data_IF_782222643134
#
_entry.id   IF_782222643134
#
_cell.length_a   1.000
_cell.length_b   1.000
_cell.length_c   1.000
_cell.angle_alpha   90.00
_cell.angle_beta   90.00
_cell.angle_gamma   90.00
#
_symmetry.space_group_name_H-M   'P 1'
#
loop_
_entity.id
_entity.type
_entity.pdbx_description
1 polymer ?
#
# COMPACT_ATOMS: atom_id res chain seq x y z
N UNK A 1 41.85 17.44 -37.89
CA UNK A 1 41.27 16.13 -37.29
C UNK A 1 41.31 15.98 -35.33
N UNK A 2 39.92 16.95 -34.99
CA UNK A 2 39.81 16.90 -33.97
C UNK A 2 38.45 16.61 -33.67
N UNK A 3 37.38 17.09 -34.56
CA UNK A 3 35.83 17.56 -33.95
C UNK A 3 35.03 16.37 -33.91
N UNK A 4 35.44 15.06 -34.88
CA UNK A 4 35.10 13.64 -34.80
C UNK A 4 35.36 12.99 -33.34
N UNK A 5 36.31 13.13 -32.63
CA UNK A 5 36.71 12.43 -31.28
C UNK A 5 35.71 13.22 -30.23
N UNK A 6 35.55 14.38 -30.08
CA UNK A 6 34.72 15.20 -29.48
C UNK A 6 33.55 14.98 -28.99
N UNK A 7 32.66 14.80 -30.55
CA UNK A 7 31.48 14.39 -30.79
C UNK A 7 31.14 12.85 -30.15
N UNK A 8 31.94 12.19 -30.39
CA UNK A 8 32.06 10.44 -30.23
C UNK A 8 32.22 10.40 -28.84
N UNK A 9 32.98 10.88 -27.87
CA UNK A 9 32.93 11.31 -26.33
C UNK A 9 32.00 12.02 -25.60
N UNK A 10 31.40 12.80 -26.14
CA UNK A 10 30.03 13.11 -25.78
C UNK A 10 28.64 12.31 -26.25
N UNK A 11 28.49 12.13 -26.93
CA UNK A 11 27.44 10.93 -27.40
C UNK A 11 27.77 9.44 -25.95
N UNK A 12 29.06 9.29 -26.24
CA UNK A 12 29.51 7.95 -25.43
C UNK A 12 28.78 9.13 -23.44
N UNK A 13 29.47 9.71 -23.20
CA UNK A 13 29.06 10.22 -21.52
C UNK A 13 27.40 10.91 -21.83
N UNK A 14 26.55 10.94 -22.59
CA UNK A 14 25.17 11.12 -22.62
C UNK A 14 24.53 9.95 -22.54
N UNK A 15 24.74 8.62 -23.53
CA UNK A 15 24.55 7.54 -23.39
C UNK A 15 24.28 6.87 -21.48
N UNK A 16 25.96 6.86 -21.33
CA UNK A 16 25.97 6.71 -19.82
C UNK A 16 25.66 7.34 -19.22
N UNK A 17 24.86 8.44 -18.89
CA UNK A 17 24.07 9.68 -17.85
C UNK A 17 22.90 8.95 -17.93
N UNK A 18 22.33 8.97 -19.29
CA UNK A 18 20.82 8.03 -20.00
C UNK A 18 20.90 6.86 -19.24
N UNK A 19 21.71 5.84 -19.75
CA UNK A 19 21.29 4.33 -19.03
C UNK A 19 21.37 4.78 -17.47
N UNK A 20 22.71 5.29 -16.72
CA UNK A 20 22.80 5.24 -15.22
C UNK A 20 21.50 5.99 -14.85
N UNK A 21 20.73 7.34 -15.00
CA UNK A 21 19.49 7.87 -14.86
C UNK A 21 18.62 7.05 -15.10
N UNK A 22 18.11 6.63 -16.12
CA UNK A 22 16.84 5.38 -16.16
C UNK A 22 17.14 4.20 -15.09
N UNK A 23 17.88 4.13 -14.75
CA UNK A 23 18.18 2.59 -14.22
C UNK A 23 18.08 2.52 -12.39
N UNK A 24 18.42 4.48 -12.12
CA UNK A 24 18.38 4.99 -10.92
C UNK A 24 16.97 5.44 -10.54
N UNK A 25 16.00 5.85 -11.69
CA UNK A 25 14.74 5.95 -11.68
C UNK A 25 13.78 4.82 -11.24
N UNK A 26 14.51 3.06 -12.22
CA UNK A 26 13.62 2.37 -12.11
C UNK A 26 13.79 1.67 -10.55
N UNK A 27 15.11 1.57 -10.27
CA UNK A 27 15.07 0.88 -8.87
C UNK A 27 14.33 1.56 -7.84
N UNK A 28 14.49 3.18 -7.55
CA UNK A 28 13.42 3.64 -6.86
C UNK A 28 12.39 3.96 -6.83
N UNK A 29 11.72 3.56 -8.34
CA UNK A 29 10.19 3.38 -9.16
C UNK A 29 9.67 1.96 -8.39
N UNK A 30 10.55 1.10 -8.54
CA UNK A 30 9.85 -0.27 -8.18
C UNK A 30 9.79 -0.63 -6.63
N UNK A 31 11.23 0.42 -6.26
CA UNK A 31 11.09 0.25 -4.21
C UNK A 31 9.52 0.66 -3.64
N UNK A 32 9.23 2.18 -4.27
CA UNK A 32 8.51 3.17 -3.90
C UNK A 32 7.06 2.19 -4.10
N UNK A 33 6.86 1.32 -5.35
CA UNK A 33 5.88 0.39 -5.33
C UNK A 33 5.64 -1.03 -4.15
N UNK A 34 6.88 -1.37 -3.78
CA UNK A 34 6.79 -2.10 -2.87
C UNK A 34 6.18 -1.65 -1.78
N UNK A 35 6.94 -0.54 -1.20
CA UNK A 35 6.57 0.37 -0.36
C UNK A 35 4.98 0.51 0.13
N UNK A 36 4.22 0.93 -1.36
CA UNK A 36 2.79 0.74 -1.10
C UNK A 36 2.32 -0.47 -1.31
N UNK A 37 2.56 -1.87 -1.52
CA UNK A 37 1.69 -3.65 -1.17
C UNK A 37 1.89 -3.05 0.03
N UNK A 38 2.97 -3.13 0.99
CA UNK A 38 3.79 -3.54 2.17
C UNK A 38 2.73 -2.57 3.36
N UNK A 39 1.60 -1.53 3.19
CA UNK A 39 1.28 -0.34 3.79
C UNK A 39 -0.41 -1.27 3.34
N UNK A 40 -0.84 -1.91 2.46
CA UNK A 40 -1.92 -2.24 2.20
C UNK A 40 -2.43 -3.31 2.87
N UNK A 41 -1.40 -4.30 3.55
CA UNK A 41 -1.11 -5.97 3.61
C UNK A 41 -0.93 -5.82 5.72
N UNK A 42 -2.28 -6.83 5.63
CA UNK A 42 -2.11 -7.12 7.05
C UNK A 42 -2.24 -8.88 7.26
N UNK A 43 -1.38 -8.88 8.20
CA UNK A 43 -1.42 -10.44 8.69
C UNK A 43 -2.78 -10.86 9.14
N UNK A 44 -3.33 -12.53 8.99
CA UNK A 44 -4.81 -12.50 9.39
C UNK A 44 -4.85 -12.70 10.88
N UNK A 45 -3.36 -13.06 11.56
CA UNK A 45 -3.42 -12.79 13.09
C UNK A 45 -4.06 -11.58 14.09
N UNK A 46 -3.47 -9.98 13.00
CA UNK A 46 -4.35 -8.80 13.66
C UNK A 46 -5.51 -8.91 13.45
N UNK A 47 -6.14 -9.53 12.36
CA UNK A 47 -7.75 -9.48 12.19
C UNK A 47 -8.28 -10.46 13.41
N UNK A 48 -7.67 -11.25 13.33
CA UNK A 48 -8.48 -12.20 14.98
C UNK A 48 -8.30 -11.71 16.17
N UNK A 49 -6.87 -11.31 16.38
CA UNK A 49 -6.63 -10.74 17.66
C UNK A 49 -7.74 -9.73 18.26
N UNK A 50 -8.04 -8.57 17.03
CA UNK A 50 -9.17 -7.71 17.11
C UNK A 50 -10.27 -8.03 17.59
N UNK A 51 -10.93 -7.41 18.70
CA UNK A 51 -12.58 -7.89 19.28
C UNK A 51 -13.43 -6.36 19.33
N UNK A 52 -14.68 -6.45 18.88
CA UNK A 52 -15.51 -5.43 19.06
C UNK A 52 -15.34 -5.11 20.70
N UNK A 53 -15.28 -3.17 20.34
CA UNK A 53 -15.10 -3.03 21.93
C UNK A 53 -13.72 -2.58 22.16
N UNK A 54 -12.74 -2.95 21.27
CA UNK A 54 -11.32 -2.93 20.98
C UNK A 54 -10.63 -1.23 21.05
N UNK A 55 -9.67 -0.34 21.39
CA UNK A 55 -9.62 0.98 21.69
C UNK A 55 -8.59 0.64 19.96
N UNK A 56 -9.45 1.71 19.25
CA UNK A 56 -8.83 2.21 17.80
C UNK A 56 -7.58 2.30 17.93
N UNK A 57 -6.68 3.28 18.76
CA UNK A 57 -5.57 3.85 19.19
C UNK A 57 -4.93 2.30 19.62
N UNK A 58 -5.07 1.22 20.17
CA UNK A 58 -4.26 0.28 20.27
C UNK A 58 -4.05 -0.78 19.07
N UNK A 59 -4.86 -1.02 17.97
CA UNK A 59 -5.46 -1.29 17.06
C UNK A 59 -4.00 -0.97 16.06
N UNK A 60 -4.57 0.39 15.99
CA UNK A 60 -3.49 1.00 14.84
C UNK A 60 -1.72 1.15 15.83
N UNK A 61 -1.68 0.93 16.11
CA UNK A 61 -0.17 0.63 16.40
C UNK A 61 0.51 -1.29 15.64
N UNK A 62 -0.78 -2.09 15.78
CA UNK A 62 -0.04 -3.04 14.76
C UNK A 62 -1.12 -3.04 13.67
N UNK A 63 -1.35 -1.70 13.17
CA UNK A 63 -1.82 -1.87 11.44
C UNK A 63 -0.57 -1.37 10.85
N UNK A 64 -0.02 -1.27 9.82
CA UNK A 64 0.86 -1.18 8.67
C UNK A 64 0.43 0.87 8.67
N UNK A 65 1.75 1.50 9.04
CA UNK A 65 1.25 2.84 8.30
C UNK A 65 0.87 3.33 7.04
N UNK A 66 -0.31 3.53 6.71
CA UNK A 66 -1.11 4.89 5.98
C UNK A 66 -2.28 3.95 5.06
N UNK A 67 -2.70 4.69 3.74
CA UNK A 67 -3.58 4.33 3.43
C UNK A 67 -2.68 4.26 2.34
N UNK A 68 -2.96 2.78 1.56
CA UNK A 68 -2.60 2.14 0.45
C UNK A 68 -3.51 2.19 -0.70
N UNK A 69 -3.15 2.59 -1.95
CA UNK A 69 -3.81 2.91 -3.04
C UNK A 69 -3.88 1.15 -3.70
N UNK A 70 -4.22 0.40 -2.47
CA UNK A 70 -4.88 -1.25 -2.73
C UNK A 70 -6.16 -0.95 -2.41
N UNK A 71 -6.48 -0.06 -1.66
CA UNK A 71 -7.28 0.33 -0.59
C UNK A 71 -8.89 1.26 -1.31
N UNK A 72 -7.89 1.70 -2.10
CA UNK A 72 -9.31 2.86 -3.21
C UNK A 72 -9.83 1.81 -3.89
N UNK A 73 -11.60 2.11 -3.75
CA UNK A 73 -12.60 1.33 -4.18
C UNK A 73 -13.07 -0.22 -3.68
N UNK A 74 -12.07 -0.78 -2.87
CA UNK A 74 -12.69 -1.92 -2.22
C UNK A 74 -13.76 -1.40 -1.12
N UNK A 75 -13.30 -0.29 -0.95
CA UNK A 75 -14.63 0.56 0.42
C UNK A 75 -16.14 -0.15 -0.37
N UNK A 76 -16.14 0.10 -1.41
CA UNK A 76 -17.54 -0.27 -1.64
C UNK A 76 -18.08 -1.51 -2.27
N UNK A 77 -16.79 -2.78 -2.08
CA UNK A 77 -17.56 -4.13 -2.30
C UNK A 77 -17.74 -4.83 -1.10
N UNK A 78 -17.63 -4.29 -0.14
CA UNK A 78 -18.11 -4.80 1.20
C UNK A 78 -19.77 -4.94 1.65
N UNK A 79 -20.24 -5.39 2.31
CA UNK A 79 -21.30 -4.99 3.42
C UNK A 79 -21.28 -3.71 3.91
N UNK A 80 -22.84 -2.85 4.04
CA UNK A 80 -23.21 -1.65 3.89
C UNK A 80 -22.49 -1.06 5.48
N UNK A 81 -21.76 -0.14 5.37
CA UNK A 81 -20.96 0.88 6.33
C UNK A 81 -22.47 0.89 7.62
N UNK A 82 -21.58 0.66 8.66
CA UNK A 82 -22.76 1.00 9.79
C UNK A 82 -22.66 2.78 9.62
N UNK A 83 -23.15 3.13 10.37
CA UNK A 83 -23.89 5.03 10.03
C UNK A 83 -22.84 5.51 11.09
N UNK A 84 -22.07 6.15 11.01
CA UNK A 84 -20.85 7.35 11.56
C UNK A 84 -19.98 6.73 11.79
N UNK A 85 -19.38 5.50 11.14
CA UNK A 85 -18.63 4.80 11.55
C UNK A 85 -17.14 5.21 10.57
N UNK A 86 -15.95 5.39 10.76
CA UNK A 86 -14.85 5.43 10.37
C UNK A 86 -14.33 3.73 10.01
N UNK A 87 -14.28 4.04 8.51
CA UNK A 87 -13.65 1.61 8.53
C UNK A 87 -12.02 1.96 7.67
N UNK A 88 -11.73 1.24 8.16
CA UNK A 88 -10.14 1.49 7.50
C UNK A 88 -10.03 -0.28 7.08
N UNK A 89 -9.84 -0.43 5.86
CA UNK A 89 -9.64 -1.56 4.86
C UNK A 89 -8.35 -2.11 4.91
N UNK A 90 -7.93 -3.32 4.97
CA UNK A 90 -6.70 -3.90 4.43
C UNK A 90 -7.00 -5.30 3.73
N UNK A 91 -6.00 -5.51 2.96
CA UNK A 91 -5.73 -7.27 2.09
C UNK A 91 -4.98 -7.88 2.66
N UNK A 92 -5.31 -8.92 2.60
CA UNK A 92 -4.57 -10.27 3.34
C UNK A 92 -2.69 -10.47 2.73
N UNK A 93 -1.75 -10.86 3.34
CA UNK A 93 -0.68 -10.94 3.03
C UNK A 93 -0.76 -12.50 1.78
N UNK A 94 -1.56 -13.61 2.21
CA UNK A 94 -1.35 -14.65 1.64
C UNK A 94 -2.59 -15.24 0.65
N UNK A 95 -3.71 -14.72 1.49
CA UNK A 95 -5.23 -14.83 0.83
C UNK A 95 -5.92 -13.37 0.21
N UNK A 96 -7.06 -13.56 -0.93
CA UNK A 96 -7.38 -13.08 -2.01
C UNK A 96 -8.42 -12.17 -0.84
N UNK A 97 -8.31 -11.63 0.36
CA UNK A 97 -8.99 -11.51 1.42
C UNK A 97 -9.10 -10.01 1.65
N UNK A 98 -10.18 -9.38 2.30
CA UNK A 98 -9.93 -7.93 2.74
C UNK A 98 -10.52 -8.00 3.86
N UNK A 99 -10.10 -7.42 4.53
CA UNK A 99 -10.39 -7.21 6.21
C UNK A 99 -10.35 -6.29 6.45
N UNK A 100 -12.09 -5.98 6.91
CA UNK A 100 -12.62 -4.31 7.21
C UNK A 100 -12.67 -3.88 8.41
N UNK A 101 -11.98 -2.96 9.64
CA UNK A 101 -12.20 -2.50 10.55
C UNK A 101 -12.93 -1.40 10.47
N UNK A 102 -14.25 -1.11 11.26
CA UNK A 102 -15.00 0.33 11.47
C UNK A 102 -14.80 0.61 12.88
N UNK A 103 -14.43 1.85 12.82
CA UNK A 103 -14.05 2.28 13.99
C UNK A 103 -15.55 3.59 14.56
N UNK A 104 -15.47 3.46 15.55
CA UNK A 104 -16.57 4.90 15.96
C UNK A 104 -16.09 5.16 17.33
N UNK A 105 -16.34 6.53 18.26
CA UNK A 105 -16.10 6.50 18.74
C UNK A 105 -14.13 6.48 19.48
N UNK A 106 -13.75 6.35 18.70
CA UNK A 106 -12.17 5.50 19.27
C UNK A 106 -12.07 4.10 19.82
N UNK A 107 -13.59 3.26 19.30
CA UNK A 107 -13.60 1.88 19.67
C UNK A 107 -13.97 0.93 18.23
N UNK A 108 -13.42 0.42 18.30
CA UNK A 108 -14.04 -0.84 17.02
C UNK A 108 -15.38 -1.26 17.23
N UNK A 109 -16.08 -0.94 16.18
CA UNK A 109 -17.84 -1.40 16.07
C UNK A 109 -17.99 -2.16 15.81
N UNK A 110 -17.66 -2.51 14.32
CA UNK A 110 -17.58 -3.71 13.82
C UNK A 110 -16.29 -4.27 12.81
N UNK A 111 -16.37 -5.59 12.67
CA UNK A 111 -15.33 -6.06 11.95
C UNK A 111 -15.79 -7.30 10.69
N UNK A 112 -15.26 -7.00 9.99
CA UNK A 112 -15.93 -7.94 8.25
C UNK A 112 -14.68 -8.62 7.43
N UNK A 113 -14.55 -9.65 7.22
CA UNK A 113 -13.68 -10.10 5.90
C UNK A 113 -14.87 -11.02 5.31
N UNK A 114 -14.28 -10.27 3.53
CA UNK A 114 -14.84 -10.91 2.56
C UNK A 114 -14.08 -11.05 1.44
N UNK A 115 -14.40 -11.68 0.30
CA UNK A 115 -13.16 -11.98 -1.10
C UNK A 115 -12.92 -10.83 -1.74
N UNK A 116 -11.58 -10.55 -2.39
CA UNK A 116 -11.07 -9.44 -3.29
C UNK A 116 -12.22 -9.52 -4.16
N UNK A 117 -13.48 -9.61 -4.47
CA UNK A 117 -13.77 -9.86 -6.15
C UNK A 117 -13.10 -8.62 -6.74
N UNK A 118 -11.89 -9.37 -8.06
CA UNK A 118 -11.54 -8.18 -8.69
C UNK A 118 -12.64 -7.95 -10.24
#
# INVERSE_FOLDING_TARGET
MSTKKNVALGCALVAVVLVAGTAALLVWGVGKLIDEVEKGVIPASVYDSARIGDAEADLREEFPDGDSLLTDGVEKQGPPLPEDAVCEHFVDEDEDIVYRFCFRDGKLVAKESYPHEI
#
